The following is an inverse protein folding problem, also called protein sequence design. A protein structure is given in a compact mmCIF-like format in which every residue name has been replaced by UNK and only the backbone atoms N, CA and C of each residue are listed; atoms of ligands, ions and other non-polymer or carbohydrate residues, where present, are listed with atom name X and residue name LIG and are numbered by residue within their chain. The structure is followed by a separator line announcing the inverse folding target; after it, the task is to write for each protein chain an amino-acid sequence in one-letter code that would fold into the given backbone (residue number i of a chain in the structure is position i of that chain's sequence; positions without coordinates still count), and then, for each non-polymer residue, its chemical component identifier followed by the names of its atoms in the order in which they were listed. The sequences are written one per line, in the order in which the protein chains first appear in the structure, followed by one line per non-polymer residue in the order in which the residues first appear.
data_IF_673457475484
#
_entry.id   IF_673457475484
#
_cell.length_a   1.000
_cell.length_b   1.000
_cell.length_c   1.000
_cell.angle_alpha   90.00
_cell.angle_beta   90.00
_cell.angle_gamma   90.00
#
_symmetry.space_group_name_H-M   'P 1'
#
loop_
_entity.id
_entity.type
_entity.pdbx_description
1 polymer ?
#
# COMPACT_ATOMS: atom_id res chain seq x y z
N UNK A 1 8.91 12.45 -4.89
CA UNK A 1 7.91 11.18 -5.71
C UNK A 1 7.10 10.99 -5.44
N UNK A 2 5.49 11.76 -5.57
CA UNK A 2 4.16 11.27 -5.26
C UNK A 2 3.80 11.59 -6.21
N UNK A 3 3.21 10.86 -7.15
CA UNK A 3 2.03 10.87 -8.48
C UNK A 3 1.36 9.65 -8.82
N UNK A 4 2.25 8.29 -8.82
CA UNK A 4 1.77 7.44 -9.56
C UNK A 4 0.97 6.52 -9.57
N UNK A 5 0.17 6.37 -8.09
CA UNK A 5 -1.13 5.92 -7.85
C UNK A 5 -2.27 6.38 -8.59
N UNK A 6 -2.22 7.90 -8.76
CA UNK A 6 -3.02 8.43 -9.39
C UNK A 6 -3.58 8.44 -10.71
N UNK A 7 -2.20 8.03 -11.34
CA UNK A 7 -2.67 8.02 -12.58
C UNK A 7 -2.95 5.82 -13.52
N UNK A 8 -2.70 5.47 -11.75
CA UNK A 8 -3.24 3.87 -12.12
C UNK A 8 -5.00 4.00 -11.89
N UNK A 9 -5.17 4.64 -11.05
CA UNK A 9 -6.69 4.73 -10.87
C UNK A 9 -7.74 4.87 -11.90
N UNK A 10 -7.20 6.08 -12.67
CA UNK A 10 -7.71 6.41 -14.05
C UNK A 10 -7.57 5.18 -15.11
N UNK A 11 -6.12 4.58 -15.57
CA UNK A 11 -6.24 3.65 -16.30
C UNK A 11 -6.46 2.31 -16.29
N UNK A 12 -6.93 2.16 -15.11
CA UNK A 12 -7.99 0.69 -14.73
C UNK A 12 -8.94 0.87 -15.15
N UNK A 13 -9.81 2.29 -14.89
CA UNK A 13 -11.32 2.67 -14.70
C UNK A 13 -11.04 2.98 -16.03
N UNK A 14 -10.37 3.15 -17.52
CA UNK A 14 -10.57 3.63 -18.82
C UNK A 14 -10.64 1.91 -19.41
N UNK A 15 -9.61 1.14 -18.92
CA UNK A 15 -9.31 -0.21 -19.41
C UNK A 15 -11.00 -1.03 -19.21
N UNK A 16 -11.30 -0.87 -18.31
CA UNK A 16 -13.05 -1.49 -17.92
C UNK A 16 -13.54 -1.24 -18.60
N UNK A 17 -13.42 -0.03 -19.06
CA UNK A 17 -14.95 0.94 -19.71
C UNK A 17 -16.21 1.62 -19.13
N UNK A 18 -15.67 1.44 -17.83
CA UNK A 18 -16.59 1.94 -16.69
C UNK A 18 -16.67 3.71 -17.10
N UNK A 19 -17.91 4.20 -17.17
CA UNK A 19 -17.68 5.83 -17.49
C UNK A 19 -17.00 6.96 -15.88
N UNK A 20 -16.93 7.67 -16.07
CA UNK A 20 -16.02 8.43 -14.68
C UNK A 20 -17.64 8.90 -13.62
N UNK A 21 -18.67 9.27 -14.26
CA UNK A 21 -19.77 9.44 -13.70
C UNK A 21 -20.37 7.94 -13.27
N UNK A 22 -20.45 6.98 -13.55
CA UNK A 22 -21.08 5.33 -13.59
C UNK A 22 -19.97 4.70 -11.80
N UNK A 23 -18.55 5.26 -12.45
CA UNK A 23 -17.22 5.02 -11.36
C UNK A 23 -17.68 5.95 -10.12
N UNK A 24 -18.33 7.29 -10.23
CA UNK A 24 -18.06 7.91 -8.92
C UNK A 24 -19.80 8.14 -8.54
N UNK A 25 -20.44 7.55 -9.16
CA UNK A 25 -21.85 7.43 -8.43
C UNK A 25 -22.02 6.48 -7.32
N UNK A 26 -21.45 4.92 -8.23
CA UNK A 26 -21.13 3.64 -7.50
C UNK A 26 -20.06 3.94 -6.33
N UNK A 27 -19.30 4.73 -6.44
CA UNK A 27 -18.30 5.11 -5.21
C UNK A 27 -18.89 6.01 -3.86
N UNK A 28 -20.03 6.92 -4.29
CA UNK A 28 -21.00 7.87 -3.75
C UNK A 28 -20.26 8.78 -3.76
N UNK A 29 -19.41 9.32 -4.77
CA UNK A 29 -19.19 11.14 -4.74
C UNK A 29 -19.28 11.62 -5.69
N UNK A 30 -18.80 12.43 -5.71
CA UNK A 30 -19.15 13.69 -6.72
C UNK A 30 -18.32 13.49 -8.36
N UNK A 31 -18.58 13.85 -9.19
CA UNK A 31 -17.92 13.26 -10.37
C UNK A 31 -16.77 14.49 -10.38
N UNK A 32 -17.09 15.62 -10.33
CA UNK A 32 -15.61 16.60 -10.40
C UNK A 32 -14.64 16.22 -9.16
N UNK A 33 -15.21 15.61 -7.65
CA UNK A 33 -14.21 15.07 -7.08
C UNK A 33 -13.56 13.93 -7.80
N UNK A 34 -14.07 13.01 -8.07
CA UNK A 34 -13.36 12.37 -9.11
C UNK A 34 -12.60 12.04 -9.76
N UNK A 35 -12.95 13.21 -10.47
CA UNK A 35 -12.10 13.83 -11.74
C UNK A 35 -11.11 14.40 -11.28
N UNK A 36 -11.00 15.31 -10.22
CA UNK A 36 -9.89 15.59 -9.64
C UNK A 36 -8.91 14.96 -9.14
N UNK A 37 -9.22 13.41 -8.05
CA UNK A 37 -8.47 12.47 -7.87
C UNK A 37 -8.15 11.94 -9.09
N UNK A 38 -8.68 11.44 -10.23
CA UNK A 38 -7.78 10.81 -11.24
C UNK A 38 -6.61 11.83 -12.25
N UNK A 39 -6.83 13.37 -11.66
CA UNK A 39 -5.90 14.06 -12.57
C UNK A 39 -4.54 14.06 -11.52
N UNK A 40 -4.83 13.62 -10.09
CA UNK A 40 -3.60 13.92 -9.37
C UNK A 40 -3.42 15.25 -8.58
N UNK A 41 -5.00 15.72 -8.93
CA UNK A 41 -5.25 17.59 -8.50
C UNK A 41 -6.00 17.28 -6.92
N UNK A 42 -6.50 15.85 -6.05
CA UNK A 42 -7.02 15.84 -5.17
C UNK A 42 -6.53 14.30 -4.93
N UNK A 43 -5.60 13.84 -3.32
CA UNK A 43 -5.35 12.34 -3.09
C UNK A 43 -6.50 11.97 -2.22
N UNK A 44 -6.69 10.65 -3.43
CA UNK A 44 -7.58 9.76 -2.93
C UNK A 44 -7.42 9.36 -1.56
N UNK A 45 -9.03 8.86 -0.55
CA UNK A 45 -8.83 8.77 0.53
C UNK A 45 -8.74 7.01 0.43
N UNK A 46 -8.96 6.40 1.58
CA UNK A 46 -8.70 4.76 1.61
C UNK A 46 -9.91 3.89 0.87
N UNK A 47 -11.15 4.76 0.74
CA UNK A 47 -12.35 4.54 0.14
C UNK A 47 -12.78 4.30 -0.93
N UNK A 48 -12.09 5.37 -1.33
CA UNK A 48 -12.01 5.31 -2.92
C UNK A 48 -11.11 4.81 -3.69
N UNK A 49 -9.99 4.58 -2.87
CA UNK A 49 -8.90 3.25 -3.46
C UNK A 49 -9.79 1.46 -3.38
N UNK A 50 -10.25 1.57 -2.44
CA UNK A 50 -10.82 -0.02 -2.08
C UNK A 50 -12.00 -0.19 -2.73
N UNK A 51 -12.55 1.26 -3.44
CA UNK A 51 -13.84 1.10 -4.47
C UNK A 51 -13.15 0.90 -5.67
N UNK A 52 -12.37 1.11 -5.63
CA UNK A 52 -11.58 0.61 -7.24
C UNK A 52 -11.48 -1.07 -7.40
N UNK A 53 -10.41 -1.07 -6.12
CA UNK A 53 -10.64 -2.53 -6.09
C UNK A 53 -11.69 -3.67 -5.80
N UNK A 54 -12.93 -3.06 -5.50
CA UNK A 54 -14.09 -4.18 -5.40
C UNK A 54 -14.75 -4.23 -6.44
N UNK A 55 -14.68 -2.52 -6.99
CA UNK A 55 -15.71 -2.25 -8.36
C UNK A 55 -15.20 -3.26 -9.72
N UNK A 56 -13.86 -2.83 -9.92
CA UNK A 56 -13.23 -3.35 -10.94
C UNK A 56 -12.39 -4.19 -11.12
N UNK A 57 -12.66 -5.16 -9.93
CA UNK A 57 -12.06 -6.58 -9.30
C UNK A 57 -10.30 -6.84 -9.35
N UNK A 58 -9.89 -5.49 -9.23
CA UNK A 58 -8.37 -5.32 -9.31
C UNK A 58 -7.68 -5.69 -8.10
N UNK A 59 -6.44 -6.44 -7.95
CA UNK A 59 -5.93 -7.08 -7.32
C UNK A 59 -5.39 -5.34 -6.19
N UNK A 60 -5.62 -5.21 -4.75
CA UNK A 60 -5.51 -4.16 -4.17
C UNK A 60 -3.97 -3.77 -4.22
N UNK A 61 -3.36 -4.41 -4.42
CA UNK A 61 -1.64 -4.21 -4.30
C UNK A 61 -1.01 -3.87 -5.49
N UNK A 62 -1.94 -4.28 -6.64
CA UNK A 62 -1.36 -3.26 -8.10
C UNK A 62 -1.92 -1.57 -7.92
N UNK A 63 -2.96 -1.66 -6.98
CA UNK A 63 -2.82 -0.04 -6.63
C UNK A 63 -1.72 1.17 -6.12
N UNK A 64 -1.01 0.27 -5.21
CA UNK A 64 0.44 1.05 -4.79
C UNK A 64 1.80 -0.03 -5.23
N UNK A 65 1.54 0.12 -6.40
CA UNK A 65 2.81 -0.38 -7.49
C UNK A 65 3.83 0.29 -6.66
N UNK A 66 4.15 1.35 -5.94
CA UNK A 66 5.41 1.90 -5.85
C UNK A 66 4.88 2.37 -4.74
N UNK A 67 4.41 2.12 -3.63
CA UNK A 67 3.99 2.49 -2.32
C UNK A 67 4.35 1.12 -1.63
N UNK A 68 4.01 -0.12 -2.44
CA UNK A 68 4.84 -1.86 -1.57
C UNK A 68 6.16 -1.35 -1.48
N UNK A 69 6.94 -1.61 -2.56
CA UNK A 69 8.24 -1.89 -2.34
C UNK A 69 9.12 -0.64 -0.91
N UNK A 70 8.47 0.64 -1.29
CA UNK A 70 8.69 1.69 -0.38
C UNK A 70 8.64 1.38 0.82
N UNK A 71 7.06 0.76 0.88
CA UNK A 71 6.61 0.98 2.29
C UNK A 71 7.77 -0.74 3.05
N UNK A 72 7.90 -1.93 2.20
CA UNK A 72 7.82 -2.73 2.72
C UNK A 72 9.86 -2.37 2.72
N UNK A 73 10.79 -2.00 2.23
CA UNK A 73 12.23 -1.25 2.67
C UNK A 73 12.06 -0.47 3.90
N UNK A 74 10.94 0.36 4.38
CA UNK A 74 10.98 1.28 5.45
C UNK A 74 10.77 0.24 6.76
N UNK A 75 10.04 -0.47 6.31
CA UNK A 75 9.43 -1.07 7.38
C UNK A 75 10.81 -2.54 7.87
N UNK A 76 11.07 -2.80 6.67
CA UNK A 76 12.80 -3.96 6.71
C UNK A 76 13.90 -3.21 7.98
N UNK A 77 13.52 -1.67 7.33
CA UNK A 77 14.78 -0.83 8.28
C UNK A 77 14.53 -0.77 9.41
N UNK A 78 13.24 0.14 9.51
CA UNK A 78 12.80 -0.25 11.03
C UNK A 78 12.64 -1.07 11.81
N UNK A 79 12.68 -2.49 11.35
CA UNK A 79 12.26 -3.68 12.42
C UNK A 79 13.61 -3.95 12.77
N UNK A 80 14.95 -3.99 11.72
CA UNK A 80 16.11 -4.38 11.79
C UNK A 80 16.84 -3.61 13.06
N UNK A 81 16.36 -1.94 12.40
CA UNK A 81 16.86 -0.79 13.45
C UNK A 81 16.16 -1.40 15.32
N UNK A 82 14.97 -1.73 15.22
CA UNK A 82 14.20 -2.15 16.76
C UNK A 82 15.31 -3.34 17.13
N UNK A 83 15.51 -4.58 15.80
CA UNK A 83 15.98 -5.78 16.66
C UNK A 83 17.27 -5.54 17.13
N UNK A 84 18.48 -4.63 16.77
CA UNK A 84 19.64 -4.05 17.20
C UNK A 84 19.47 -3.27 18.33
N UNK A 85 18.65 -2.31 18.75
CA UNK A 85 17.90 -1.83 20.06
C UNK A 85 17.63 -2.54 21.25
N UNK A 86 17.18 -3.69 20.77
CA UNK A 86 16.97 -4.72 22.26
C UNK A 86 17.97 -5.93 22.67
N UNK A 87 18.80 -6.18 21.17
CA UNK A 87 19.75 -7.09 20.92
C UNK A 87 20.44 -6.77 22.75
N UNK A 88 20.74 -5.53 23.32
CA UNK A 88 21.91 -5.39 24.86
C UNK A 88 20.85 -5.98 25.87
N UNK A 89 19.66 -6.02 26.15
CA UNK A 89 18.88 -6.37 27.17
C UNK A 89 18.19 -8.39 26.64
N UNK A 90 18.62 -8.69 25.67
CA UNK A 90 17.81 -10.05 25.10
C UNK A 90 18.03 -11.33 26.34
N UNK A 91 18.51 -10.66 27.04
CA UNK A 91 19.01 -12.15 28.56
C UNK A 91 17.41 -12.02 29.84
N UNK A 92 16.65 -10.56 28.98
CA UNK A 92 15.25 -10.96 29.93
C UNK A 92 14.11 -11.60 29.08
N UNK A 93 13.46 -12.32 29.42
CA UNK A 93 12.68 -13.76 28.73
C UNK A 93 12.20 -12.90 27.50
N UNK A 94 11.05 -11.50 27.97
CA UNK A 94 10.23 -10.88 27.87
C UNK A 94 10.74 -10.42 26.20
N UNK A 95 12.06 -9.91 26.39
CA UNK A 95 13.02 -9.06 25.55
C UNK A 95 13.39 -10.39 24.46
N UNK A 96 13.93 -11.46 24.70
CA UNK A 96 13.91 -12.30 23.71
C UNK A 96 12.67 -13.10 23.14
N UNK A 97 11.67 -13.02 23.42
CA UNK A 97 10.14 -13.11 22.96
C UNK A 97 10.02 -12.10 21.93
N UNK A 98 10.36 -10.97 22.36
CA UNK A 98 9.95 -9.57 21.26
C UNK A 98 10.80 -9.65 20.23
N UNK A 99 12.05 -10.01 20.25
CA UNK A 99 13.46 -10.49 18.95
C UNK A 99 12.75 -11.44 18.19
N UNK A 100 12.48 -12.30 18.79
CA UNK A 100 11.47 -13.53 17.90
C UNK A 100 10.66 -12.89 16.92
N UNK A 101 9.66 -12.44 17.79
CA UNK A 101 8.94 -12.02 17.21
C UNK A 101 8.95 -11.07 16.09
N UNK A 102 9.83 -10.48 16.23
CA UNK A 102 10.41 -9.50 15.22
C UNK A 102 11.19 -10.00 13.88
N UNK A 103 11.83 -10.91 14.37
CA UNK A 103 12.54 -12.21 13.49
C UNK A 103 11.84 -12.64 12.26
N UNK A 104 10.53 -13.24 13.29
CA UNK A 104 9.53 -14.08 12.22
C UNK A 104 9.09 -12.90 11.18
N UNK A 105 8.99 -11.33 11.51
CA UNK A 105 8.48 -10.01 10.51
C UNK A 105 8.90 -10.02 9.96
N UNK A 106 11.09 -9.41 10.02
CA UNK A 106 11.62 -9.48 9.07
C UNK A 106 11.56 -10.86 7.83
N UNK A 107 11.33 -12.02 8.35
CA UNK A 107 12.06 -13.18 7.58
C UNK A 107 10.58 -12.93 6.71
N UNK A 108 9.33 -12.35 6.84
CA UNK A 108 7.79 -12.11 6.18
C UNK A 108 8.63 -10.69 5.27
N UNK A 109 9.26 -9.46 5.62
CA UNK A 109 9.11 -8.69 4.85
C UNK A 109 10.22 -9.06 3.80
N UNK A 110 11.48 -9.97 4.27
CA UNK A 110 12.29 -9.74 2.90
C UNK A 110 11.83 -10.79 1.98
N UNK A 111 10.92 -12.11 2.33
CA UNK A 111 10.12 -12.22 1.21
C UNK A 111 9.39 -11.71 0.09
N UNK A 112 8.81 -10.81 1.14
CA UNK A 112 7.35 -9.94 0.00
C UNK A 112 8.76 -8.93 -0.27
N UNK A 113 9.41 -8.80 0.30
CA UNK A 113 10.33 -7.07 -0.89
C UNK A 113 10.79 -8.17 -2.23
N UNK A 114 11.53 -9.54 -1.93
CA UNK A 114 11.69 -10.21 -3.04
C UNK A 114 10.63 -10.48 -4.27
N UNK A 115 9.41 -10.39 -3.89
CA UNK A 115 8.28 -10.87 -4.63
C UNK A 115 7.81 -9.41 -5.55
N UNK A 116 8.27 -8.29 -4.67
CA UNK A 116 7.53 -6.85 -5.70
C UNK A 116 8.71 -5.87 -6.15
N UNK A 117 9.91 -6.25 -5.68
CA UNK A 117 11.30 -5.33 -6.21
C UNK A 117 11.32 -6.12 -7.55
N UNK A 118 10.93 -6.96 -8.16
CA UNK A 118 11.09 -7.36 -9.62
C UNK A 118 10.32 -7.16 -10.83
#
# INVERSE_FOLDING_TARGET
MINNTIHLLKSYRELTGVALQDMATLIGIDTGNLSKIEHGKLEPNILVILSYHLILKIPIEKLFKYQYPETIKSCLRNSLALKDELIPEVQKPHIKKRITQIDTIIDRLVILDKEYVN
#
